data_IF_912025684728
#
_entry.id   IF_912025684728
#
_cell.length_a   1.000
_cell.length_b   1.000
_cell.length_c   1.000
_cell.angle_alpha   90.00
_cell.angle_beta   90.00
_cell.angle_gamma   90.00
#
_symmetry.space_group_name_H-M   'P 1'
#
loop_
_entity.id
_entity.type
_entity.pdbx_description
1 polymer ?
#
# COMPACT_ATOMS: atom_id res chain seq x y z
N UNK A 1 -0.99 -10.37 -17.79
CA UNK A 1 -1.93 -9.52 -16.47
C UNK A 1 -3.10 -9.77 -16.34
N UNK A 2 -3.31 -9.57 -14.91
CA UNK A 2 -4.18 -10.42 -14.28
C UNK A 2 -4.93 -8.98 -13.68
N UNK A 3 -6.11 -8.96 -14.13
CA UNK A 3 -6.85 -7.94 -13.41
C UNK A 3 -8.23 -8.38 -12.56
N UNK A 4 -9.16 -7.68 -11.58
CA UNK A 4 -9.68 -7.68 -10.78
C UNK A 4 -10.76 -6.43 -10.73
N UNK A 5 -12.11 -5.95 -11.02
CA UNK A 5 -13.10 -5.01 -11.00
C UNK A 5 -14.21 -5.61 -10.33
N UNK A 6 -14.26 -4.89 -9.22
CA UNK A 6 -15.92 -4.57 -8.36
C UNK A 6 -16.26 -3.28 -8.79
N UNK A 7 -17.82 -3.61 -9.08
CA UNK A 7 -18.20 -2.02 -9.23
C UNK A 7 -19.91 -2.17 -8.35
N UNK A 8 -19.92 -1.83 -7.59
CA UNK A 8 -20.59 -1.22 -6.20
C UNK A 8 -20.96 -2.68 -5.55
N UNK A 9 -19.90 -2.93 -4.92
CA UNK A 9 -19.49 -4.25 -4.18
C UNK A 9 -19.62 -5.29 -4.40
N UNK A 10 -19.82 -5.72 -6.45
CA UNK A 10 -20.23 -6.92 -7.30
C UNK A 10 -19.30 -7.00 -7.71
N UNK A 11 -18.36 -7.88 -7.97
CA UNK A 11 -17.40 -8.58 -8.73
C UNK A 11 -18.08 -8.42 -9.94
N UNK A 12 -17.31 -8.02 -11.16
CA UNK A 12 -17.73 -8.12 -12.78
C UNK A 12 -16.92 -9.04 -13.36
N UNK A 13 -15.78 -9.45 -13.01
CA UNK A 13 -15.35 -10.76 -13.60
C UNK A 13 -15.57 -12.22 -13.25
N UNK A 14 -16.07 -13.09 -14.09
CA UNK A 14 -17.11 -14.14 -13.94
C UNK A 14 -15.78 -15.21 -13.48
N UNK A 15 -14.38 -15.46 -13.29
CA UNK A 15 -13.29 -16.31 -12.43
C UNK A 15 -12.29 -15.92 -12.11
N UNK A 16 -12.24 -15.02 -10.92
CA UNK A 16 -10.97 -14.61 -10.06
C UNK A 16 -9.80 -15.85 -10.63
N UNK A 17 -8.78 -15.20 -11.05
CA UNK A 17 -7.32 -16.04 -10.52
C UNK A 17 -7.23 -16.31 -8.87
N UNK A 18 -7.10 -17.77 -8.59
CA UNK A 18 -6.26 -17.42 -7.10
C UNK A 18 -4.85 -17.77 -6.98
N UNK A 19 -4.32 -17.16 -8.33
CA UNK A 19 -2.71 -17.03 -8.14
C UNK A 19 -2.24 -15.65 -7.51
N UNK A 20 -1.67 -16.31 -6.25
CA UNK A 20 -1.13 -15.81 -5.18
C UNK A 20 0.50 -14.39 -5.89
N UNK A 21 -0.27 -13.20 -5.22
CA UNK A 21 1.01 -11.92 -6.47
C UNK A 21 1.39 -11.45 -4.99
N UNK A 22 2.39 -10.98 -5.59
CA UNK A 22 3.13 -9.50 -4.29
C UNK A 22 2.10 -7.95 -4.28
N UNK A 23 1.87 -8.17 -3.02
CA UNK A 23 1.00 -6.59 -2.84
C UNK A 23 1.90 -5.83 -2.94
N UNK A 24 3.43 -5.79 -3.03
CA UNK A 24 4.41 -4.84 -2.82
C UNK A 24 3.58 -3.59 -2.07
N UNK A 25 4.05 -2.17 -1.95
CA UNK A 25 3.47 -0.93 -1.29
C UNK A 25 2.06 -0.80 -1.36
N UNK A 26 1.17 -1.67 -1.76
CA UNK A 26 0.04 -1.91 -1.65
C UNK A 26 -0.44 -2.56 -0.10
N UNK A 27 0.63 -3.31 0.50
CA UNK A 27 0.85 -3.53 1.43
C UNK A 27 0.47 -1.98 2.56
N UNK A 28 1.27 -1.42 2.62
CA UNK A 28 0.72 -0.26 3.35
C UNK A 28 -0.40 0.31 3.41
N UNK A 29 -1.02 0.09 2.74
CA UNK A 29 -2.60 0.63 2.78
C UNK A 29 -3.32 -0.07 3.65
N UNK A 30 -2.99 -1.54 3.69
CA UNK A 30 -3.80 -2.51 4.85
C UNK A 30 -2.72 -2.55 6.12
N UNK A 31 -1.51 -1.94 6.00
CA UNK A 31 -1.15 -1.35 7.68
C UNK A 31 -1.60 -0.42 8.26
N UNK A 32 -1.95 0.66 7.25
CA UNK A 32 -2.73 1.84 7.35
C UNK A 32 -3.84 1.77 7.82
N UNK A 33 -4.68 1.10 7.89
CA UNK A 33 -6.00 0.38 7.83
C UNK A 33 -5.58 -0.40 8.94
N UNK A 34 -5.11 -1.45 9.41
CA UNK A 34 -4.97 -1.73 11.22
C UNK A 34 -4.31 -0.69 11.69
N UNK A 35 -3.85 0.07 11.84
CA UNK A 35 -3.15 1.21 12.51
C UNK A 35 -4.22 2.13 13.14
N UNK A 36 -5.11 2.29 12.30
CA UNK A 36 -6.16 2.98 12.06
C UNK A 36 -7.65 2.69 12.74
N UNK A 37 -7.29 1.16 12.94
CA UNK A 37 -8.20 0.59 13.91
C UNK A 37 -7.61 0.41 15.71
N UNK A 38 -6.38 1.04 15.35
CA UNK A 38 -5.75 1.20 17.26
C UNK A 38 -6.80 2.62 17.28
N UNK A 39 -6.45 3.58 16.23
CA UNK A 39 -6.96 4.95 16.69
C UNK A 39 -8.59 5.02 17.08
N UNK A 40 -9.16 4.01 15.85
CA UNK A 40 -10.64 3.98 16.53
C UNK A 40 -11.01 3.50 17.59
N UNK A 41 -10.50 2.82 18.16
CA UNK A 41 -10.07 1.29 19.56
C UNK A 41 -9.72 2.61 20.60
N UNK A 42 -8.94 4.10 20.43
CA UNK A 42 -7.85 4.83 21.39
C UNK A 42 -7.22 4.22 21.68
N UNK A 43 -6.47 2.97 21.08
CA UNK A 43 -5.13 3.02 21.83
C UNK A 43 -4.03 3.64 21.23
N UNK A 44 -4.30 4.69 20.48
CA UNK A 44 -3.47 5.38 19.82
C UNK A 44 -3.84 6.71 19.57
N UNK A 45 -3.24 7.60 19.22
CA UNK A 45 -3.69 9.32 19.44
C UNK A 45 -3.19 9.04 17.83
N UNK A 46 -3.67 9.94 16.83
CA UNK A 46 -3.27 9.89 15.10
C UNK A 46 -2.34 11.45 15.42
N UNK A 47 -2.44 12.58 16.55
CA UNK A 47 -2.32 13.68 16.21
C UNK A 47 -1.20 14.11 17.26
N UNK A 48 -1.08 12.78 18.09
CA UNK A 48 -0.24 13.10 19.32
C UNK A 48 1.46 12.17 19.02
N UNK A 49 2.63 13.28 19.27
CA UNK A 49 3.53 11.85 19.40
C UNK A 49 3.70 10.89 19.59
N UNK A 50 4.40 9.86 19.17
CA UNK A 50 4.63 8.47 19.00
C UNK A 50 5.55 8.14 19.95
N UNK A 51 5.25 7.87 21.67
CA UNK A 51 6.48 6.46 21.88
C UNK A 51 7.75 7.43 21.99
N UNK A 52 8.22 8.20 22.80
CA UNK A 52 9.65 8.57 22.61
C UNK A 52 10.14 9.01 20.92
N UNK A 53 9.19 9.51 20.00
CA UNK A 53 9.45 9.93 18.78
C UNK A 53 8.76 11.41 18.15
N UNK A 54 9.64 12.12 17.57
CA UNK A 54 9.17 12.87 17.68
C UNK A 54 8.33 13.45 16.48
N UNK A 55 7.79 12.44 15.78
CA UNK A 55 6.69 12.65 14.99
C UNK A 55 5.17 12.01 15.40
N UNK A 56 4.15 11.92 14.64
CA UNK A 56 2.63 11.46 15.03
C UNK A 56 2.56 10.29 14.38
N UNK A 57 1.81 9.50 14.36
CA UNK A 57 0.70 8.57 13.31
C UNK A 57 -0.05 8.66 12.22
N UNK A 58 -0.44 10.22 11.97
CA UNK A 58 -0.76 11.02 10.71
C UNK A 58 0.40 11.15 10.01
N UNK A 59 1.99 11.84 10.63
CA UNK A 59 2.84 11.91 9.48
C UNK A 59 3.39 10.42 9.00
N UNK A 60 3.81 9.49 9.91
CA UNK A 60 4.27 8.09 9.25
C UNK A 60 3.07 7.80 8.24
N UNK A 61 1.73 7.97 8.05
CA UNK A 61 1.16 7.52 7.64
C UNK A 61 1.28 8.14 6.43
N UNK A 62 1.46 9.57 6.31
CA UNK A 62 1.55 10.48 5.00
C UNK A 62 2.66 10.55 4.86
N UNK A 63 3.52 10.17 5.49
CA UNK A 63 5.32 10.32 4.96
C UNK A 63 5.87 11.46 5.11
N UNK A 64 5.07 11.99 5.75
CA UNK A 64 5.43 13.26 6.38
C UNK A 64 6.31 13.35 7.49
N UNK A 65 6.85 12.30 8.44
CA UNK A 65 7.86 12.29 9.46
C UNK A 65 9.00 12.55 9.57
N UNK A 66 9.99 12.87 8.50
CA UNK A 66 10.75 13.36 7.91
C UNK A 66 12.12 12.67 7.82
N UNK A 67 11.53 10.87 7.67
CA UNK A 67 12.42 9.91 7.52
C UNK A 67 12.69 9.39 6.50
N UNK A 68 14.29 9.08 6.47
CA UNK A 68 14.96 8.45 5.48
C UNK A 68 14.54 6.88 4.68
N UNK A 69 14.57 6.95 3.73
CA UNK A 69 13.95 5.63 2.64
C UNK A 69 15.22 4.97 2.30
N UNK A 70 14.97 3.61 2.92
CA UNK A 70 16.53 2.52 2.55
C UNK A 70 16.41 1.82 1.04
N UNK A 71 14.99 2.44 0.46
CA UNK A 71 14.93 2.60 -1.41
C UNK A 71 15.75 3.09 -2.23
N UNK A 72 16.66 4.40 -1.25
CA UNK A 72 17.50 5.14 -1.72
C UNK A 72 18.88 4.77 -1.98
N UNK A 73 19.50 3.91 -0.81
CA UNK A 73 20.32 3.25 -0.74
C UNK A 73 21.05 2.38 -2.24
N UNK A 74 21.97 2.73 -2.76
CA UNK A 74 23.03 2.11 -3.34
C UNK A 74 23.30 0.53 -3.10
N UNK A 75 23.62 0.47 -2.19
CA UNK A 75 24.05 -1.17 -1.52
C UNK A 75 23.17 -1.72 -1.07
N UNK A 76 21.21 -1.01 -0.94
CA UNK A 76 20.37 -1.64 -1.37
C UNK A 76 20.07 -2.59 -2.15
N UNK A 77 19.68 -2.05 -3.34
CA UNK A 77 19.84 -2.11 -4.52
C UNK A 77 20.91 -3.17 -5.26
N UNK A 78 22.15 -3.39 -4.81
CA UNK A 78 23.47 -4.08 -5.23
C UNK A 78 22.65 -5.55 -4.69
N UNK A 79 22.98 -5.28 -3.13
CA UNK A 79 22.23 -6.93 -2.05
C UNK A 79 21.38 -7.45 -2.72
N UNK A 80 20.39 -6.90 -3.05
CA UNK A 80 18.94 -7.36 -3.71
C UNK A 80 19.29 -7.72 -5.35
N UNK A 81 19.86 -7.21 -6.11
CA UNK A 81 20.22 -7.60 -7.75
C UNK A 81 21.20 -8.73 -7.18
N UNK A 82 21.84 -8.70 -5.94
CA UNK A 82 22.66 -10.12 -6.24
C UNK A 82 22.04 -11.29 -5.64
N UNK A 83 20.84 -11.17 -4.98
CA UNK A 83 20.11 -12.21 -4.20
C UNK A 83 20.54 -12.30 -3.13
N UNK A 84 21.07 -11.33 -2.40
CA UNK A 84 21.57 -11.52 -0.90
C UNK A 84 20.84 -11.36 -0.42
N UNK A 85 20.87 -12.66 1.58
CA UNK A 85 19.74 -12.27 2.57
C UNK A 85 19.72 -10.85 2.75
N UNK A 86 18.36 -10.14 3.41
CA UNK A 86 18.16 -9.33 3.75
C UNK A 86 18.78 -8.65 5.13
N UNK A 87 19.97 -7.93 5.13
CA UNK A 87 20.14 -7.19 6.20
C UNK A 87 19.17 -7.00 7.23
N UNK A 88 19.41 -7.30 8.99
CA UNK A 88 19.01 -6.89 10.01
C UNK A 88 18.42 -5.36 9.98
N UNK A 89 17.45 -5.20 10.74
CA UNK A 89 16.58 -3.93 10.37
C UNK A 89 17.49 -2.94 11.03
N UNK A 90 18.33 -3.42 12.13
CA UNK A 90 19.33 -2.53 13.15
C UNK A 90 20.81 -2.43 11.83
N UNK A 91 20.77 -3.23 10.82
CA UNK A 91 22.07 -2.99 9.94
C UNK A 91 21.86 -1.86 8.93
N UNK A 92 20.24 -2.18 8.39
CA UNK A 92 19.97 -1.48 7.55
C UNK A 92 18.90 -0.18 8.45
N UNK A 93 19.11 0.50 9.85
CA UNK A 93 18.51 1.58 10.03
C UNK A 93 20.38 2.31 10.16
N UNK A 94 21.22 1.87 10.45
CA UNK A 94 22.61 1.89 10.55
C UNK A 94 23.10 2.44 9.28
N UNK A 95 22.77 2.22 8.46
CA UNK A 95 23.57 2.22 6.73
C UNK A 95 23.02 2.83 6.17
N UNK A 96 21.58 3.02 7.02
CA UNK A 96 20.81 4.60 6.57
C UNK A 96 20.64 5.91 6.77
N UNK A 97 21.43 6.07 8.26
CA UNK A 97 21.07 7.09 9.52
C UNK A 97 20.23 7.34 9.48
N UNK A 98 19.26 6.11 9.98
CA UNK A 98 18.11 5.90 9.60
C UNK A 98 17.32 6.97 11.14
N UNK A 99 18.20 7.62 12.11
CA UNK A 99 17.41 7.52 13.16
C UNK A 99 17.42 9.41 12.80
N UNK A 100 18.73 10.00 11.70
CA UNK A 100 18.67 11.15 11.43
C UNK A 100 17.20 11.62 10.68
N UNK A 101 16.62 12.30 11.20
CA UNK A 101 15.63 13.09 10.33
C UNK A 101 16.23 14.11 9.11
N UNK A 102 15.29 14.00 8.10
CA UNK A 102 15.83 14.82 6.73
C UNK A 102 15.20 15.81 7.15
N UNK A 103 14.23 16.28 7.62
CA UNK A 103 13.67 17.55 7.81
C UNK A 103 12.48 17.29 9.08
N UNK A 104 12.40 18.32 9.73
CA UNK A 104 11.32 18.70 10.56
C UNK A 104 10.01 18.03 10.41
N UNK A 105 9.46 17.12 11.17
CA UNK A 105 8.05 16.31 10.68
C UNK A 105 6.94 17.21 10.47
N UNK A 106 6.18 16.72 9.67
CA UNK A 106 4.92 18.10 9.14
C UNK A 106 5.45 18.69 8.21
N UNK A 107 7.01 19.60 7.77
CA UNK A 107 7.21 20.84 6.98
C UNK A 107 7.51 19.74 5.57
N UNK A 108 7.63 18.88 5.51
CA UNK A 108 7.67 18.30 4.18
C UNK A 108 7.21 17.14 3.65
N UNK A 109 7.79 16.54 2.43
CA UNK A 109 7.02 15.11 2.42
C UNK A 109 8.07 13.98 1.16
N UNK A 110 8.06 13.34 1.72
CA UNK A 110 9.10 12.20 1.27
C UNK A 110 8.73 10.53 1.63
N UNK A 111 8.83 10.16 0.41
CA UNK A 111 8.14 8.85 0.71
C UNK A 111 9.31 7.72 1.06
N UNK A 112 8.75 6.94 2.52
CA UNK A 112 9.48 6.41 3.53
C UNK A 112 9.20 4.71 3.50
N UNK A 113 9.83 4.00 3.15
CA UNK A 113 9.46 2.43 3.89
C UNK A 113 9.61 2.17 5.07
N UNK A 114 10.92 2.88 5.67
CA UNK A 114 11.22 3.02 7.13
C UNK A 114 9.79 3.59 7.82
N UNK A 115 9.27 4.61 7.41
CA UNK A 115 7.81 5.06 8.15
C UNK A 115 7.35 3.64 8.35
N UNK A 116 6.62 3.18 7.11
CA UNK A 116 5.66 2.02 7.58
C UNK A 116 6.22 0.76 8.12
N UNK A 117 8.01 0.49 8.51
CA UNK A 117 8.12 -0.31 9.52
C UNK A 117 7.92 0.07 10.92
N UNK A 118 8.12 1.76 11.14
CA UNK A 118 7.52 2.39 12.49
C UNK A 118 5.91 1.63 12.59
N UNK A 119 5.52 2.07 11.82
CA UNK A 119 3.89 1.66 11.79
C UNK A 119 3.72 -0.07 12.70
N UNK A 120 4.45 -0.81 11.92
CA UNK A 120 4.49 -2.02 11.84
C UNK A 120 4.82 -2.31 13.22
N UNK A 121 5.85 -2.15 13.44
CA UNK A 121 6.34 -1.73 15.25
C UNK A 121 5.47 -1.57 15.71
N UNK A 122 4.70 -0.46 15.81
CA UNK A 122 3.61 0.42 16.34
C UNK A 122 2.62 -0.21 16.63
N UNK A 123 1.99 -1.49 15.83
CA UNK A 123 1.02 -2.34 15.80
C UNK A 123 1.68 -3.45 16.48
N UNK A 124 2.51 -4.03 16.22
CA UNK A 124 2.63 -5.15 16.98
C UNK A 124 2.81 -4.82 18.79
N UNK A 125 3.31 -3.48 19.14
CA UNK A 125 3.50 -3.21 20.27
C UNK A 125 2.31 -2.64 20.85
N UNK A 126 1.18 -2.28 20.54
CA UNK A 126 -0.24 -2.14 20.53
C UNK A 126 -1.01 -3.10 21.43
N UNK A 127 -0.98 -4.21 20.56
CA UNK A 127 -1.61 -5.15 19.86
C UNK A 127 -0.96 -6.39 21.39
N UNK A 128 0.30 -6.50 21.38
CA UNK A 128 1.10 -7.65 21.86
C UNK A 128 0.78 -9.00 21.07
N UNK A 129 0.52 -8.80 19.89
CA UNK A 129 0.24 -9.97 18.39
C UNK A 129 1.98 -9.46 17.38
N UNK A 130 1.84 -11.01 16.83
CA UNK A 130 2.66 -10.67 15.83
C UNK A 130 2.35 -9.49 14.59
N UNK A 131 2.78 -9.44 13.74
CA UNK A 131 2.41 -8.30 12.51
C UNK A 131 1.30 -8.72 11.52
N UNK A 132 1.95 -10.12 11.29
CA UNK A 132 0.41 -11.09 10.43
C UNK A 132 -1.04 -11.24 11.50
N UNK A 133 -0.68 -11.93 12.63
CA UNK A 133 -1.84 -12.28 13.54
C UNK A 133 -2.34 -10.87 13.83
N UNK A 134 -1.98 -9.34 14.07
CA UNK A 134 -2.89 -7.76 14.44
C UNK A 134 -3.51 -7.65 13.14
N UNK A 135 -2.50 -7.99 11.76
CA UNK A 135 -3.20 -7.60 10.40
C UNK A 135 -4.46 -8.39 10.02
N UNK A 136 -4.47 -9.96 10.45
CA UNK A 136 -5.56 -10.84 10.11
C UNK A 136 -6.98 -10.62 10.70
N UNK A 137 -6.36 -10.15 12.24
CA UNK A 137 -7.47 -10.25 13.18
C UNK A 137 -8.15 -8.77 12.88
N UNK A 138 -7.30 -7.57 12.69
CA UNK A 138 -7.82 -5.68 12.82
C UNK A 138 -8.20 -5.20 11.63
N UNK A 139 -7.75 -5.53 10.47
CA UNK A 139 -7.93 -5.84 8.72
C UNK A 139 -8.68 -6.70 7.92
N UNK A 140 -8.00 -7.92 8.07
CA UNK A 140 -8.40 -8.74 6.62
C UNK A 140 -9.25 -9.41 6.75
N UNK A 141 -9.32 -10.24 8.11
CA UNK A 141 -10.86 -11.33 8.82
C UNK A 141 -12.08 -10.28 8.96
N UNK A 142 -11.97 -9.00 9.39
CA UNK A 142 -13.12 -8.31 9.40
C UNK A 142 -13.80 -7.98 8.05
N UNK A 143 -12.95 -7.51 6.98
CA UNK A 143 -13.09 -7.60 5.68
C UNK A 143 -13.68 -8.80 4.56
N UNK A 144 -13.55 -10.03 5.90
CA UNK A 144 -14.01 -10.87 4.60
C UNK A 144 -12.60 -11.66 4.27
N UNK A 145 -11.24 -11.36 4.05
CA UNK A 145 -10.08 -11.77 3.80
C UNK A 145 -9.51 -12.86 4.17
N UNK A 146 -9.79 -13.82 3.48
CA UNK A 146 -8.82 -15.59 4.31
C UNK A 146 -8.12 -15.91 3.39
N UNK A 147 -7.83 -15.37 2.35
CA UNK A 147 -6.43 -15.76 1.13
C UNK A 147 -5.36 -14.84 0.87
N UNK A 148 -5.24 -13.89 1.71
CA UNK A 148 -3.97 -12.99 2.22
C UNK A 148 -3.42 -13.55 3.38
N UNK A 149 -2.04 -13.25 3.28
CA UNK A 149 -0.44 -13.58 4.01
C UNK A 149 0.48 -13.02 3.86
N UNK A 150 1.32 -12.66 4.83
CA UNK A 150 2.71 -12.43 4.74
C UNK A 150 3.76 -13.18 3.76
N UNK A 151 4.23 -13.02 3.06
CA UNK A 151 5.72 -13.59 2.79
C UNK A 151 6.43 -13.47 3.68
N UNK A 152 6.92 -15.18 4.41
CA UNK A 152 7.96 -15.12 4.89
C UNK A 152 9.60 -15.38 4.48
N UNK A 153 9.29 -16.17 3.34
CA UNK A 153 10.60 -16.81 2.79
C UNK A 153 10.45 -16.33 1.26
N UNK A 154 11.21 -16.61 0.65
CA UNK A 154 11.85 -16.48 -0.98
C UNK A 154 10.40 -18.05 -1.80
N UNK A 155 10.38 -18.78 -0.64
CA UNK A 155 9.46 -20.07 -1.64
C UNK A 155 7.95 -19.67 -1.15
N UNK A 156 7.38 -18.54 -0.66
CA UNK A 156 5.88 -17.81 -0.22
C UNK A 156 5.85 -17.57 -1.99
N UNK A 157 7.16 -16.28 -2.73
CA UNK A 157 6.88 -15.57 -3.56
C UNK A 157 6.50 -16.76 -5.16
N UNK A 158 5.45 -16.26 -5.79
CA UNK A 158 4.98 -17.20 -7.13
C UNK A 158 6.38 -17.20 -7.90
N UNK A 159 6.83 -18.82 -8.37
CA UNK A 159 7.45 -18.90 -9.03
C UNK A 159 7.61 -18.70 -10.53
N UNK A 160 6.66 -18.05 -10.92
CA UNK A 160 6.30 -17.34 -12.57
C UNK A 160 6.63 -15.70 -12.49
N UNK A 161 6.99 -15.43 -11.49
CA UNK A 161 7.65 -14.40 -11.66
C UNK A 161 9.23 -14.17 -12.05
N UNK A 162 9.63 -13.70 -12.95
CA UNK A 162 10.85 -14.31 -13.59
C UNK A 162 11.72 -13.19 -12.76
N UNK A 163 12.87 -13.35 -13.37
CA UNK A 163 14.23 -12.28 -12.68
C UNK A 163 14.42 -12.27 -11.24
N UNK A 164 14.67 -11.45 -11.11
CA UNK A 164 15.08 -11.01 -9.47
C UNK A 164 14.39 -11.03 -8.66
N UNK A 165 12.70 -11.07 -8.43
CA UNK A 165 11.96 -11.60 -7.88
C UNK A 165 11.80 -12.90 -7.45
N UNK A 166 12.18 -13.75 -8.35
CA UNK A 166 12.20 -15.40 -8.15
C UNK A 166 12.92 -15.73 -6.87
N UNK A 167 14.18 -14.83 -7.17
CA UNK A 167 15.46 -15.16 -5.62
C UNK A 167 15.25 -14.03 -4.79
N UNK A 168 14.28 -12.65 -4.78
CA UNK A 168 13.83 -12.06 -4.15
C UNK A 168 13.76 -12.39 -2.62
N UNK A 169 14.23 -12.08 -1.60
CA UNK A 169 14.29 -12.32 -0.12
C UNK A 169 12.81 -11.24 0.57
N UNK A 170 11.99 -11.69 0.81
CA UNK A 170 10.70 -10.67 1.04
C UNK A 170 10.91 -10.31 2.23
N UNK A 171 11.79 -10.57 2.96
CA UNK A 171 12.86 -10.05 4.61
C UNK A 171 13.38 -8.14 4.11
N UNK A 172 13.48 -7.99 2.00
CA UNK A 172 13.98 -6.81 2.38
C UNK A 172 13.05 -5.72 2.73
N UNK A 173 11.24 -6.45 2.44
CA UNK A 173 10.61 -5.55 2.93
C UNK A 173 10.28 -5.32 4.17
N UNK A 174 10.86 -4.53 5.15
CA UNK A 174 10.91 -4.46 6.30
C UNK A 174 9.57 -4.06 7.27
N UNK A 175 8.58 -3.29 6.49
CA UNK A 175 7.39 -3.28 6.72
C UNK A 175 6.35 -4.52 6.48
N UNK A 176 7.16 -5.77 6.07
CA UNK A 176 6.25 -6.36 5.58
C UNK A 176 5.68 -6.70 4.67
N UNK A 177 5.92 -7.85 3.43
CA UNK A 177 5.12 -8.21 2.21
C UNK A 177 4.02 -8.90 2.44
N UNK A 178 2.38 -8.53 1.95
CA UNK A 178 1.48 -8.90 1.91
C UNK A 178 1.27 -9.70 0.52
N UNK A 179 1.09 -11.19 0.53
CA UNK A 179 0.98 -12.16 -1.01
C UNK A 179 -1.07 -12.12 -0.71
N UNK A 180 -1.16 -12.24 -2.01
CA UNK A 180 -2.55 -12.68 -2.15
C UNK A 180 -3.32 -12.69 -3.05
N UNK A 181 -4.43 -13.05 -4.31
CA UNK A 181 -4.91 -12.93 -5.32
C UNK A 181 -5.39 -11.07 -5.57
N UNK A 182 -5.01 -11.12 -6.88
CA UNK A 182 -5.80 -9.97 -7.38
C UNK A 182 -7.27 -9.32 -7.02
N UNK A 183 -8.05 -10.29 -7.40
CA UNK A 183 -9.37 -9.95 -6.80
C UNK A 183 -9.24 -9.88 -5.39
N UNK A 184 -8.66 -10.36 -3.88
CA UNK A 184 -8.47 -9.73 -2.75
C UNK A 184 -8.10 -8.81 -2.92
N UNK A 185 -6.59 -8.30 -3.73
CA UNK A 185 -6.33 -6.72 -3.34
C UNK A 185 -7.58 -5.67 -3.74
N UNK A 186 -8.32 -5.84 -4.64
CA UNK A 186 -9.60 -5.01 -5.29
C UNK A 186 -10.58 -5.25 -3.77
N UNK A 187 -11.17 -6.43 -2.91
CA UNK A 187 -11.98 -6.61 -2.25
C UNK A 187 -11.48 -5.70 -1.03
N UNK A 188 -10.12 -6.14 -0.50
CA UNK A 188 -10.22 -5.10 0.11
C UNK A 188 -10.21 -3.76 0.35
N UNK A 189 -9.67 -2.65 -0.93
CA UNK A 189 -9.95 -1.51 -1.00
C UNK A 189 -11.21 -1.52 -1.17
N UNK A 190 -12.77 -1.92 -2.07
CA UNK A 190 -13.17 -2.20 -1.87
C UNK A 190 -14.05 -1.75 -1.08
N UNK A 191 -13.79 -2.76 0.14
CA UNK A 191 -14.46 -3.04 1.20
C UNK A 191 -14.20 -2.25 2.54
N UNK A 192 -12.73 -1.72 2.09
CA UNK A 192 -12.02 -0.79 3.43
C UNK A 192 -12.84 0.49 3.28
N UNK A 193 -13.48 0.99 2.27
CA UNK A 193 -13.58 2.53 1.72
C UNK A 193 -14.85 2.19 2.18
N UNK A 194 -16.00 1.23 2.00
CA UNK A 194 -17.64 0.90 1.78
C UNK A 194 -18.25 0.36 3.24
N UNK A 195 -17.49 0.26 3.86
CA UNK A 195 -18.02 -0.44 5.28
C UNK A 195 -17.54 0.23 6.58
N UNK A 196 -18.00 -0.47 8.03
CA UNK A 196 -17.84 0.61 8.74
C UNK A 196 -16.11 -0.13 9.63
N UNK A 197 -15.74 -0.81 8.89
CA UNK A 197 -14.32 -1.22 9.14
C UNK A 197 -13.70 0.19 10.57
N UNK A 198 -13.60 1.44 9.64
CA UNK A 198 -13.58 2.27 10.23
C UNK A 198 -14.35 3.38 10.33
N UNK A 199 -14.50 4.28 11.16
CA UNK A 199 -15.52 5.99 11.50
C UNK A 199 -14.90 6.63 10.14
N UNK A 200 -16.26 7.13 9.83
CA UNK A 200 -16.50 8.00 8.69
C UNK A 200 -15.13 8.99 8.61
N UNK A 201 -15.19 9.69 10.15
CA UNK A 201 -13.57 11.19 10.20
C UNK A 201 -12.31 10.46 9.55
N UNK A 202 -12.38 9.09 10.06
CA UNK A 202 -11.12 8.26 9.74
C UNK A 202 -10.97 7.89 8.45
N UNK A 203 -11.88 7.72 7.60
CA UNK A 203 -11.76 7.10 6.06
C UNK A 203 -11.72 8.60 5.26
N UNK A 204 -12.22 9.60 5.81
CA UNK A 204 -12.14 11.38 5.42
C UNK A 204 -10.90 11.53 5.49
N UNK A 205 -10.36 11.26 6.60
CA UNK A 205 -8.84 11.54 6.73
C UNK A 205 -8.29 10.75 6.21
N UNK A 206 -8.30 9.75 5.68
CA UNK A 206 -7.66 8.62 4.76
C UNK A 206 -7.90 9.11 3.50
N UNK A 207 -8.76 9.73 3.29
CA UNK A 207 -8.96 10.16 1.56
C UNK A 207 -8.21 11.79 1.24
N UNK A 208 -8.19 12.25 2.79
CA UNK A 208 -7.77 14.12 2.68
C UNK A 208 -6.67 14.29 2.02
N UNK A 209 -6.12 13.85 1.11
CA UNK A 209 -4.52 14.08 0.48
C UNK A 209 -3.85 14.96 0.48
N UNK A 210 -2.62 15.41 1.09
CA UNK A 210 -2.01 16.38 0.49
C UNK A 210 -1.33 16.30 -0.89
N UNK A 211 -1.16 17.05 -1.28
CA UNK A 211 -1.03 17.57 -2.77
C UNK A 211 1.12 17.38 -3.12
N UNK A 212 1.32 16.20 -3.46
CA UNK A 212 2.74 16.05 -3.48
C UNK A 212 3.61 16.45 -4.64
N UNK A 213 2.97 16.83 -5.97
CA UNK A 213 3.51 17.36 -7.15
C UNK A 213 2.60 17.77 -8.75
N UNK A 214 3.34 17.80 -9.67
CA UNK A 214 2.72 17.83 -10.67
C UNK A 214 2.26 16.92 -11.15
N UNK A 215 1.67 16.77 -12.75
CA UNK A 215 1.48 15.53 -13.19
C UNK A 215 2.89 14.30 -13.94
N UNK A 216 2.86 13.32 -13.17
CA UNK A 216 3.82 12.16 -13.34
C UNK A 216 3.65 11.68 -14.61
N UNK A 217 5.07 11.67 -15.55
CA UNK A 217 5.16 11.49 -16.64
C UNK A 217 5.00 10.03 -16.54
N UNK A 218 3.95 9.02 -17.70
CA UNK A 218 4.19 7.88 -18.37
C UNK A 218 2.69 7.17 -17.11
N UNK A 219 2.60 8.01 -16.01
CA UNK A 219 0.97 8.01 -15.14
C UNK A 219 -0.19 8.57 -14.91
N UNK A 220 -1.21 7.91 -15.08
CA UNK A 220 -1.89 9.00 -14.97
C UNK A 220 -2.84 10.24 -14.36
N UNK A 221 -1.51 10.09 -13.65
CA UNK A 221 -1.93 11.34 -12.68
C UNK A 221 -1.74 12.81 -12.64
N UNK A 222 -2.41 14.05 -12.68
CA UNK A 222 -2.69 15.14 -13.21
C UNK A 222 -1.99 15.94 -11.78
N UNK A 223 -2.69 15.58 -10.67
CA UNK A 223 -2.20 16.05 -9.13
C UNK A 223 -2.13 15.13 -8.42
N UNK A 224 -1.15 14.20 -8.02
CA UNK A 224 -0.93 13.21 -7.05
C UNK A 224 -0.65 13.87 -6.11
N UNK A 225 -1.35 13.07 -4.72
CA UNK A 225 -1.26 13.10 -3.60
C UNK A 225 -1.09 12.22 -3.12
N UNK A 226 -0.74 12.46 -1.20
CA UNK A 226 -0.97 10.97 -0.37
C UNK A 226 -1.56 11.34 0.93
N UNK A 227 -2.65 10.16 1.30
CA UNK A 227 -3.66 10.59 2.33
C UNK A 227 -2.79 9.60 3.21
N UNK A 228 -3.51 9.09 4.15
CA UNK A 228 -3.31 7.95 5.52
C UNK A 228 -3.30 6.64 4.63
N UNK A 229 -1.91 6.62 3.76
CA UNK A 229 -1.80 5.01 3.27
C UNK A 229 -2.34 5.02 2.10
N UNK A 230 -2.92 5.76 1.55
CA UNK A 230 -3.65 6.00 -0.01
C UNK A 230 -2.68 6.95 -0.65
N UNK A 231 -2.57 6.67 -1.83
CA UNK A 231 -2.31 7.69 -3.14
C UNK A 231 -3.47 8.32 -3.33
N UNK A 232 -3.79 9.30 -3.56
CA UNK A 232 -5.36 9.93 -4.22
C UNK A 232 -4.78 11.45 -4.97
N UNK A 233 -5.41 11.39 -6.11
CA UNK A 233 -5.37 12.58 -6.85
C UNK A 233 -5.94 12.88 -8.28
N UNK A 234 -6.00 13.90 -8.76
CA UNK A 234 -6.81 13.89 -9.93
C UNK A 234 -6.19 13.14 -11.24
N UNK A 235 -7.34 12.77 -12.21
CA UNK A 235 -6.55 12.01 -13.49
C UNK A 235 -7.26 12.95 -14.38
N UNK A 236 -7.33 12.52 -15.60
CA UNK A 236 -8.22 13.17 -16.80
C UNK A 236 -9.69 12.56 -16.89
N UNK A 237 -10.79 13.44 -17.24
CA UNK A 237 -11.91 13.36 -17.13
C UNK A 237 -12.36 13.57 -15.88
N UNK A 238 -11.96 14.29 -14.84
CA UNK A 238 -11.99 15.09 -13.89
C UNK A 238 -12.44 14.06 -12.86
N UNK A 239 -11.99 12.95 -12.79
CA UNK A 239 -12.13 11.73 -11.54
C UNK A 239 -11.12 11.88 -11.02
N UNK A 240 -11.38 11.34 -9.76
CA UNK A 240 -10.11 11.22 -8.79
C UNK A 240 -10.04 10.22 -8.49
N UNK A 241 -8.72 9.30 -8.51
CA UNK A 241 -8.26 7.95 -8.07
C UNK A 241 -7.92 7.70 -6.49
N UNK A 242 -8.09 6.65 -6.05
CA UNK A 242 -8.00 6.77 -4.53
C UNK A 242 -7.33 5.50 -4.90
N UNK A 243 -6.24 4.99 -3.79
CA UNK A 243 -5.79 3.04 -3.52
C UNK A 243 -4.31 3.80 -3.63
N UNK A 244 -3.46 2.80 -3.95
CA UNK A 244 -2.08 2.72 -4.02
C UNK A 244 -1.92 1.58 -4.58
N UNK A 245 -0.07 2.09 -5.80
CA UNK A 245 0.59 0.93 -6.13
C UNK A 245 1.68 0.52 -5.77
N UNK A 246 1.99 -0.58 -6.04
CA UNK A 246 3.27 -1.42 -5.43
C UNK A 246 3.66 -1.86 -6.32
N UNK A 247 5.02 -1.61 -6.42
CA UNK A 247 6.06 -1.90 -7.39
C UNK A 247 7.21 -2.45 -6.55
N UNK A 248 8.07 -3.46 -6.99
CA UNK A 248 9.40 -4.71 -6.42
C UNK A 248 9.56 -5.49 -7.50
N UNK A 249 10.85 -6.22 -7.29
CA UNK A 249 11.41 -7.07 -8.40
C UNK A 249 11.00 -7.72 -8.87
N UNK A 250 10.91 -7.15 -10.54
CA UNK A 250 10.08 -7.86 -11.46
C UNK A 250 8.59 -7.90 -11.95
N UNK A 251 7.74 -7.27 -10.36
CA UNK A 251 6.32 -6.80 -10.98
C UNK A 251 5.72 -5.84 -10.51
N UNK A 252 4.70 -5.32 -10.78
CA UNK A 252 3.71 -4.19 -10.19
C UNK A 252 2.31 -4.69 -10.00
N UNK A 253 1.99 -4.01 -8.86
CA UNK A 253 0.28 -4.12 -8.68
C UNK A 253 -0.33 -2.66 -8.52
N UNK A 254 -1.25 -2.33 -9.26
CA UNK A 254 -2.13 -1.49 -8.66
C UNK A 254 -3.84 -1.76 -8.64
N UNK A 255 -3.43 -0.43 -7.10
CA UNK A 255 -5.34 -1.26 -6.94
C UNK A 255 -5.76 0.20 -6.51
N UNK A 256 -7.15 0.79 -7.03
CA UNK A 256 -7.63 1.86 -7.20
C UNK A 256 -8.78 1.65 -7.28
N UNK A 257 -9.75 3.08 -6.55
CA UNK A 257 -11.20 3.58 -6.37
C UNK A 257 -11.41 4.22 -7.38
N UNK A 258 -12.33 4.38 -7.85
CA UNK A 258 -12.79 5.71 -8.40
C UNK A 258 -14.57 5.77 -8.50
N UNK A 259 -14.86 7.17 -7.95
CA UNK A 259 -16.63 7.27 -7.97
C UNK A 259 -16.65 8.21 -8.97
N UNK A 260 -18.13 7.58 -9.41
CA UNK A 260 -18.65 8.70 -10.41
C UNK A 260 -20.12 8.36 -10.42
N UNK A 261 -21.11 9.71 -9.88
CA UNK A 261 -22.52 9.48 -9.25
C UNK A 261 -22.40 8.68 -8.17
N UNK A 262 -23.54 7.97 -8.61
CA UNK A 262 -24.11 6.96 -7.65
C UNK A 262 -23.32 5.24 -8.18
N UNK A 263 -22.08 5.74 -8.55
CA UNK A 263 -21.22 4.37 -8.89
C UNK A 263 -19.65 4.36 -8.74
N UNK A 264 -19.49 3.24 -7.96
CA UNK A 264 -18.55 2.84 -6.93
C UNK A 264 -17.90 1.93 -7.92
N UNK A 265 -16.61 2.48 -7.61
CA UNK A 265 -15.76 0.95 -8.84
C UNK A 265 -13.93 0.81 -8.26
N UNK A 266 -13.84 -0.19 -7.92
CA UNK A 266 -12.71 -0.63 -7.32
C UNK A 266 -12.19 -1.76 -8.32
N UNK A 267 -10.55 -1.51 -8.94
CA UNK A 267 -9.55 -2.22 -9.59
C UNK A 267 -8.56 -2.26 -9.13
N UNK A 268 -8.42 -3.82 -9.82
CA UNK A 268 -6.77 -4.09 -9.38
C UNK A 268 -6.28 -4.66 -10.08
N UNK A 269 -4.97 -4.56 -10.49
CA UNK A 269 -4.32 -4.92 -11.93
C UNK A 269 -2.79 -5.38 -11.55
N UNK A 270 -2.52 -6.85 -12.04
CA UNK A 270 -1.01 -6.86 -11.77
C UNK A 270 -0.22 -7.55 -12.95
N UNK A 271 0.81 -7.29 -13.05
CA UNK A 271 1.96 -7.62 -14.36
C UNK A 271 3.30 -7.29 -13.73
N UNK A 272 3.85 -8.61 -14.62
CA UNK A 272 5.35 -8.76 -14.76
C UNK A 272 6.15 -7.85 -15.16
N UNK A 273 6.79 -7.07 -14.59
CA UNK A 273 7.72 -5.61 -15.43
C UNK A 273 7.75 -5.20 -14.89
N UNK A 274 8.50 -3.35 -14.74
CA UNK A 274 8.54 -2.59 -13.54
C UNK A 274 7.67 -0.76 -14.19
N UNK A 275 6.47 -1.17 -15.10
CA UNK A 275 5.71 -0.53 -15.59
C UNK A 275 5.06 0.16 -14.64
N UNK A 276 4.74 1.29 -13.59
CA UNK A 276 3.80 1.23 -12.68
C UNK A 276 2.26 2.34 -13.47
N UNK A 277 3.17 2.93 -14.21
CA UNK A 277 2.02 3.40 -15.62
C UNK A 277 1.05 3.09 -16.43
N UNK A 278 2.10 1.53 -16.69
CA UNK A 278 1.18 0.66 -17.58
C UNK A 278 0.28 0.22 -16.94
N UNK A 279 0.65 -0.24 -15.53
CA UNK A 279 -0.41 -1.40 -14.44
C UNK A 279 -1.79 -0.10 -14.20
N UNK A 280 -1.33 0.77 -13.71
CA UNK A 280 -2.38 1.94 -13.43
C UNK A 280 -3.16 2.17 -14.98
N UNK A 281 -2.43 2.45 -15.82
CA UNK A 281 -3.56 2.65 -16.78
C UNK A 281 -4.62 1.94 -17.32
N UNK A 282 -4.06 0.29 -17.24
CA UNK A 282 -5.05 -0.61 -17.16
C UNK A 282 -6.46 -0.82 -16.28
N UNK A 283 -6.24 -0.20 -15.09
CA UNK A 283 -6.61 -0.02 -13.86
C UNK A 283 -8.17 0.82 -14.24
N UNK A 284 -7.42 2.05 -14.80
CA UNK A 284 -8.58 3.14 -15.18
C UNK A 284 -8.89 2.69 -16.37
N UNK A 285 -8.45 2.36 -17.32
CA UNK A 285 -9.42 1.75 -18.81
C UNK A 285 -10.26 0.94 -18.27
N UNK A 286 -9.90 0.20 -17.57
CA UNK A 286 -11.13 -1.02 -16.94
C UNK A 286 -12.64 -0.24 -16.30
N UNK A 287 -12.09 0.80 -15.03
CA UNK A 287 -12.96 1.41 -14.57
C UNK A 287 -13.89 2.10 -15.47
N UNK A 288 -12.92 3.00 -16.51
CA UNK A 288 -13.75 4.00 -17.94
C UNK A 288 -14.39 2.78 -18.67
N UNK A 289 -14.34 1.81 -19.03
CA UNK A 289 -15.00 1.12 -20.00
C UNK A 289 -16.44 0.52 -19.41
N UNK A 290 -16.70 0.03 -17.96
CA UNK A 290 -17.90 0.34 -16.85
C UNK A 290 -18.60 1.42 -17.55
N UNK A 291 -18.17 2.85 -17.10
CA UNK A 291 -18.70 3.94 -16.79
C UNK A 291 -19.49 4.33 -18.26
N UNK A 292 -18.68 3.80 -19.43
CA UNK A 292 -19.29 4.22 -20.82
C UNK A 292 -20.20 3.18 -20.92
N UNK A 293 -20.58 2.19 -20.69
CA UNK A 293 -21.42 0.81 -20.27
C UNK A 293 -22.81 1.67 -19.60
N UNK A 294 -22.57 2.11 -18.94
CA UNK A 294 -23.93 2.67 -17.79
C UNK A 294 -24.80 3.78 -18.20
N UNK A 295 -23.69 4.68 -19.07
CA UNK A 295 -24.31 5.79 -19.67
C UNK A 295 -24.88 5.95 -21.01
#
# INVERSE_FOLDING_TARGET
MLSSLISNGQPQSSAPSDLMVPWWSFTKTVLAATALTLVRDRLVSLDEPILDQPFTLRQLLRHEAGLADYGELVDYHTAVSNGEPAWSADEMMQRLDGTRLRYNPGTGWRYSNVGYWHIGRLIERLTGLALDDAVMQRALAPLGLSNVRFAKSRSDLPAFIPGSASTYDPAWVYHGLLIGPVSQAALFLDRLLCTDLLPTTLLQGMQTARVVGGPIPGRPWITPGYGLGVMQGAIAGGYTLTGHTGCGPGSVIAVYRIIDGDTEMCCAAFEQGASQGAVEAVVVEQMMQVLRQGS
#
